data_IF_931792173564
#
_entry.id   IF_931792173564
#
_cell.length_a   1.000
_cell.length_b   1.000
_cell.length_c   1.000
_cell.angle_alpha   90.00
_cell.angle_beta   90.00
_cell.angle_gamma   90.00
#
_symmetry.space_group_name_H-M   'P 1'
#
loop_
_entity.id
_entity.type
_entity.pdbx_description
1 polymer ?
#
# COMPACT_ATOMS: atom_id res chain seq x y z
N UNK A 1 -7.30 19.57 23.35
CA UNK A 1 -7.34 18.50 22.55
C UNK A 1 -8.83 19.43 22.22
N UNK A 2 -8.70 19.06 20.16
CA UNK A 2 -9.51 19.73 19.54
C UNK A 2 -10.31 18.28 18.65
N UNK A 3 -11.08 18.07 19.24
CA UNK A 3 -11.76 17.06 17.93
C UNK A 3 -12.87 17.77 16.82
N UNK A 4 -12.53 17.40 15.61
CA UNK A 4 -13.30 18.26 14.51
C UNK A 4 -13.52 17.30 13.65
N UNK A 5 -14.64 16.51 14.16
CA UNK A 5 -15.26 15.27 13.40
C UNK A 5 -16.33 15.74 12.34
N UNK A 6 -16.34 16.05 10.89
CA UNK A 6 -17.48 15.47 9.85
C UNK A 6 -18.37 17.11 10.09
N UNK A 7 -19.06 17.36 9.01
CA UNK A 7 -20.15 17.95 8.63
C UNK A 7 -20.77 16.45 7.79
N UNK A 8 -21.92 16.44 8.35
CA UNK A 8 -22.93 15.22 7.68
C UNK A 8 -23.68 15.27 6.32
N UNK A 9 -23.31 16.78 5.88
CA UNK A 9 -24.30 16.92 4.75
C UNK A 9 -23.63 16.52 3.46
N UNK A 10 -22.32 16.72 3.20
CA UNK A 10 -22.03 16.13 2.12
C UNK A 10 -22.10 14.91 1.07
N UNK A 11 -22.15 13.75 2.24
CA UNK A 11 -21.37 12.69 2.45
C UNK A 11 -23.07 11.33 2.05
N UNK A 12 -24.49 12.21 2.31
CA UNK A 12 -25.71 11.70 2.38
C UNK A 12 -26.35 11.51 1.10
N UNK A 13 -25.91 12.33 -0.27
CA UNK A 13 -26.74 12.74 -1.26
C UNK A 13 -26.41 11.59 -2.55
N UNK A 14 -25.69 10.55 -2.44
CA UNK A 14 -25.18 9.69 -3.16
C UNK A 14 -25.68 8.14 -3.27
N UNK A 15 -26.85 7.83 -2.31
CA UNK A 15 -27.70 6.77 -2.21
C UNK A 15 -29.06 6.94 -2.70
N UNK A 16 -29.56 6.48 -3.50
CA UNK A 16 -30.67 5.95 -4.55
C UNK A 16 -31.74 5.45 -3.26
N UNK A 17 -33.37 5.46 -3.26
CA UNK A 17 -33.83 5.53 -4.78
C UNK A 17 -35.36 5.26 -4.21
N UNK A 18 -35.99 5.91 -5.08
CA UNK A 18 -37.63 5.74 -5.49
C UNK A 18 -37.99 6.84 -5.92
N UNK A 19 -39.21 6.52 -7.12
CA UNK A 19 -40.12 7.06 -7.99
C UNK A 19 -41.50 7.04 -7.96
N UNK A 20 -42.63 7.35 -8.40
CA UNK A 20 -42.49 9.33 -8.78
C UNK A 20 -43.75 10.33 -8.46
N UNK A 21 -44.12 11.16 -8.59
CA UNK A 21 -45.67 12.01 -9.16
C UNK A 21 -45.41 13.33 -9.30
N UNK A 22 -46.24 13.75 -10.39
CA UNK A 22 -46.53 15.00 -10.68
C UNK A 22 -47.07 16.33 -9.17
N UNK A 23 -46.93 17.14 -9.34
CA UNK A 23 -47.00 18.45 -10.37
C UNK A 23 -46.74 19.89 -10.10
N UNK A 24 -46.59 20.67 -11.13
CA UNK A 24 -46.27 21.92 -11.50
C UNK A 24 -46.46 22.55 -10.30
N UNK A 25 -45.62 24.47 -9.82
CA UNK A 25 -46.35 25.66 -10.40
C UNK A 25 -44.55 26.42 -9.60
N UNK A 26 -44.93 27.82 -10.88
CA UNK A 26 -44.27 29.17 -10.75
C UNK A 26 -45.07 30.26 -10.36
N UNK A 27 -44.28 31.13 -9.99
CA UNK A 27 -42.95 31.95 -10.63
C UNK A 27 -43.20 32.99 -9.35
N UNK A 28 -42.43 34.43 -9.87
CA UNK A 28 -42.10 35.59 -9.56
C UNK A 28 -40.85 36.09 -8.69
N UNK A 29 -40.18 37.13 -8.29
CA UNK A 29 -40.30 38.24 -9.50
C UNK A 29 -38.42 38.86 -9.80
N UNK A 30 -38.06 39.76 -9.99
CA UNK A 30 -37.27 40.62 -10.17
C UNK A 30 -36.95 42.19 -9.92
N UNK A 31 -35.91 43.03 -10.02
CA UNK A 31 -35.57 44.20 -10.07
C UNK A 31 -34.40 45.06 -9.17
N UNK A 32 -33.70 46.11 -9.54
CA UNK A 32 -33.71 46.33 -10.95
C UNK A 32 -32.88 48.18 -10.53
N UNK A 33 -31.92 48.88 -11.12
CA UNK A 33 -30.86 50.02 -10.94
C UNK A 33 -30.47 50.28 -9.87
N UNK A 34 -29.32 51.32 -9.49
CA UNK A 34 -28.42 51.88 -10.41
C UNK A 34 -27.27 53.15 -9.15
N UNK A 35 -26.80 53.47 -9.12
CA UNK A 35 -25.84 54.33 -10.34
C UNK A 35 -24.75 54.21 -10.22
N UNK A 36 -23.37 55.63 -10.97
CA UNK A 36 -22.42 55.60 -10.71
C UNK A 36 -22.18 57.68 -10.50
N UNK A 37 -21.51 58.61 -10.08
CA UNK A 37 -20.02 58.54 -10.91
C UNK A 37 -18.76 58.91 -10.28
N UNK A 38 -17.88 58.78 -10.74
CA UNK A 38 -15.95 59.19 -10.23
C UNK A 38 -16.28 60.68 -10.31
N UNK A 39 -14.24 61.97 -10.23
CA UNK A 39 -13.44 61.10 -9.79
C UNK A 39 -12.69 61.88 -8.95
N UNK A 40 -11.35 60.85 -9.29
CA UNK A 40 -9.79 61.60 -8.90
C UNK A 40 -8.37 60.37 -9.19
N UNK A 41 -7.42 60.93 -9.34
CA UNK A 41 -6.12 60.41 -10.06
C UNK A 41 -4.98 61.06 -9.53
N UNK A 42 -3.78 60.63 -9.95
CA UNK A 42 -2.90 59.49 -9.89
C UNK A 42 -1.37 59.42 -8.68
N UNK A 43 -1.34 58.22 -9.55
CA UNK A 43 0.35 58.17 -9.25
C UNK A 43 0.52 56.31 -9.60
N UNK A 44 1.93 56.35 -10.35
CA UNK A 44 2.36 54.98 -10.99
C UNK A 44 3.62 55.10 -10.58
N UNK A 45 4.26 53.57 -11.00
CA UNK A 45 5.44 53.05 -11.62
C UNK A 45 5.72 51.81 -12.03
N UNK A 46 5.46 51.88 -13.63
CA UNK A 46 6.30 50.52 -14.32
C UNK A 46 6.06 49.19 -14.26
N UNK A 47 5.94 48.88 -15.15
CA UNK A 47 5.42 47.36 -15.79
C UNK A 47 7.06 46.70 -16.71
N UNK A 48 7.32 45.52 -16.55
CA UNK A 48 8.12 44.42 -17.38
C UNK A 48 7.73 43.22 -17.67
N UNK A 49 7.06 42.81 -18.79
CA UNK A 49 7.47 41.28 -19.30
C UNK A 49 8.35 41.61 -20.00
N UNK A 50 9.12 40.21 -20.31
CA UNK A 50 9.05 40.08 -22.00
C UNK A 50 9.14 37.99 -22.21
N UNK A 51 8.45 37.68 -22.88
CA UNK A 51 8.14 36.47 -23.90
C UNK A 51 9.22 35.39 -23.39
N UNK A 52 8.62 34.29 -23.04
CA UNK A 52 8.68 32.73 -23.33
C UNK A 52 10.09 32.36 -24.18
N UNK A 53 10.91 31.64 -23.22
CA UNK A 53 11.69 29.98 -23.55
C UNK A 53 10.70 29.06 -23.77
N UNK A 54 11.28 27.89 -24.41
CA UNK A 54 10.36 26.68 -24.78
C UNK A 54 12.03 26.25 -24.05
N UNK A 55 11.64 25.67 -22.95
CA UNK A 55 12.50 24.62 -22.15
C UNK A 55 12.10 23.07 -22.28
N UNK A 56 12.10 22.31 -23.04
CA UNK A 56 11.38 20.94 -22.23
C UNK A 56 11.49 20.18 -21.04
N UNK A 57 10.57 20.42 -20.38
CA UNK A 57 10.30 19.54 -19.19
C UNK A 57 10.08 18.16 -19.64
N UNK A 58 11.05 17.42 -19.98
CA UNK A 58 11.27 16.01 -19.66
C UNK A 58 10.66 15.05 -18.64
N UNK A 59 9.56 14.96 -18.38
CA UNK A 59 8.66 14.65 -17.15
C UNK A 59 9.03 13.39 -16.89
N UNK A 60 10.33 13.08 -16.13
CA UNK A 60 11.21 12.03 -15.72
C UNK A 60 9.89 11.04 -14.64
N UNK A 61 9.00 10.26 -15.25
CA UNK A 61 7.85 9.94 -14.38
C UNK A 61 8.11 8.32 -13.88
N UNK A 62 6.99 8.15 -12.82
CA UNK A 62 7.56 7.29 -12.14
C UNK A 62 8.52 6.47 -10.84
N UNK A 63 9.19 7.01 -10.35
CA UNK A 63 9.73 6.67 -9.49
C UNK A 63 9.80 7.52 -8.04
N UNK A 64 9.46 7.49 -7.39
CA UNK A 64 9.45 7.95 -5.81
C UNK A 64 10.80 8.16 -5.34
N UNK A 65 11.48 9.55 -5.60
CA UNK A 65 12.81 9.24 -5.14
C UNK A 65 13.48 9.36 -3.53
N UNK A 66 12.64 9.48 -2.72
CA UNK A 66 12.59 8.84 -1.29
C UNK A 66 12.20 7.68 -1.15
N UNK A 67 12.07 6.48 -1.92
CA UNK A 67 12.42 5.39 -1.23
C UNK A 67 13.11 4.58 -1.96
N UNK A 68 13.68 4.76 -2.86
CA UNK A 68 14.98 3.59 -2.94
C UNK A 68 16.04 3.84 -1.71
N UNK A 69 16.86 3.06 -1.73
CA UNK A 69 18.33 3.17 -1.41
C UNK A 69 19.20 3.71 -2.79
N UNK A 70 20.30 4.38 -2.37
CA UNK A 70 21.37 4.81 -3.09
C UNK A 70 22.57 4.22 -3.75
N UNK A 71 23.03 3.76 -4.48
CA UNK A 71 23.91 3.24 -5.09
C UNK A 71 25.19 3.33 -4.19
N UNK A 72 25.46 4.21 -3.62
CA UNK A 72 26.77 4.43 -2.61
C UNK A 72 26.30 3.53 -1.51
N UNK A 73 25.19 3.65 -1.00
CA UNK A 73 24.91 3.37 0.14
C UNK A 73 24.78 1.28 -0.14
N UNK A 74 24.18 0.97 -1.16
CA UNK A 74 24.42 -0.37 -1.42
C UNK A 74 25.65 -0.82 -1.66
N UNK A 75 26.07 -0.25 -2.53
CA UNK A 75 27.69 -0.54 -2.42
C UNK A 75 28.34 -0.84 -0.95
N UNK A 76 28.50 0.46 0.15
CA UNK A 76 28.99 0.26 0.95
C UNK A 76 28.01 -0.64 2.12
N UNK A 77 26.98 -1.01 1.91
CA UNK A 77 26.44 -1.80 2.48
C UNK A 77 26.53 -3.51 2.42
N UNK A 78 27.37 -3.54 1.44
CA UNK A 78 27.32 -5.09 0.61
C UNK A 78 25.99 -5.61 0.26
N UNK A 79 24.86 -4.72 -0.21
CA UNK A 79 24.15 -5.40 -0.56
C UNK A 79 23.93 -5.89 -2.12
N UNK A 80 23.79 -7.08 -2.02
CA UNK A 80 23.70 -8.29 -3.02
C UNK A 80 22.17 -8.24 -3.95
N UNK A 81 21.86 -7.73 -5.24
CA UNK A 81 20.08 -7.99 -5.85
C UNK A 81 19.70 -9.55 -5.84
N UNK A 82 18.93 -9.87 -5.41
CA UNK A 82 18.64 -11.65 -5.18
C UNK A 82 17.77 -11.85 -6.88
N UNK A 83 17.87 -11.63 -7.74
CA UNK A 83 17.61 -12.07 -9.09
C UNK A 83 16.84 -13.17 -8.69
N UNK A 84 17.42 -14.49 -8.25
CA UNK A 84 16.31 -15.77 -8.39
C UNK A 84 15.11 -15.41 -7.25
N UNK A 85 15.46 -14.92 -6.58
CA UNK A 85 13.82 -14.47 -5.70
C UNK A 85 12.64 -14.11 -6.57
N UNK A 86 13.38 -12.76 -6.98
CA UNK A 86 12.81 -12.02 -7.92
C UNK A 86 11.96 -12.82 -9.30
N UNK A 87 12.79 -13.70 -9.86
CA UNK A 87 12.47 -14.60 -10.87
C UNK A 87 11.77 -15.88 -10.24
N UNK A 88 11.61 -16.42 -9.27
CA UNK A 88 10.98 -17.55 -8.76
C UNK A 88 10.12 -17.31 -7.98
N UNK A 89 9.83 -16.41 -7.35
CA UNK A 89 9.01 -16.06 -5.71
C UNK A 89 8.08 -15.04 -6.85
N UNK A 90 8.84 -13.65 -7.03
CA UNK A 90 8.03 -12.45 -7.42
C UNK A 90 7.44 -12.75 -8.98
N UNK A 91 7.00 -13.46 -9.39
CA UNK A 91 6.30 -13.51 -10.89
C UNK A 91 7.89 -12.84 -12.12
N UNK A 92 8.85 -12.86 -11.17
CA UNK A 92 9.42 -12.05 -12.80
C UNK A 92 9.22 -10.56 -12.45
N UNK A 93 8.92 -9.79 -11.69
CA UNK A 93 8.41 -8.51 -11.28
C UNK A 93 9.87 -7.61 -11.71
N UNK A 94 9.80 -7.01 -12.91
CA UNK A 94 10.90 -6.25 -13.72
C UNK A 94 11.02 -4.52 -12.75
N UNK A 95 11.64 -5.04 -11.62
CA UNK A 95 12.15 -3.15 -10.81
C UNK A 95 12.44 -3.17 -11.68
N UNK A 96 12.21 -1.40 -11.75
CA UNK A 96 12.92 -0.46 -12.27
C UNK A 96 14.16 -0.09 -12.02
N UNK A 97 13.88 0.13 -10.10
CA UNK A 97 15.21 0.51 -9.40
C UNK A 97 15.56 -0.55 -8.04
N UNK A 98 16.65 -1.32 -8.30
CA UNK A 98 16.93 -2.21 -7.91
C UNK A 98 17.20 -1.97 -6.22
N UNK A 99 17.69 -0.76 -6.22
CA UNK A 99 17.59 0.13 -4.57
C UNK A 99 15.95 0.36 -4.22
N UNK A 100 14.75 -0.59 -4.28
CA UNK A 100 13.67 -0.17 -4.04
C UNK A 100 13.37 -1.63 -3.01
N UNK A 101 13.40 -2.64 -3.98
CA UNK A 101 13.59 -4.21 -3.28
C UNK A 101 14.69 -4.18 -2.38
N UNK A 102 15.50 -3.53 -2.53
CA UNK A 102 17.07 -3.63 -1.41
C UNK A 102 16.55 -2.86 -0.17
N UNK A 103 15.76 -1.90 -0.54
CA UNK A 103 14.97 -1.34 0.91
C UNK A 103 13.87 -1.95 1.40
N UNK A 104 13.06 -3.05 0.70
CA UNK A 104 11.60 -3.58 1.23
C UNK A 104 12.79 -4.40 2.16
N UNK A 105 13.79 -5.52 1.55
CA UNK A 105 14.35 -6.34 2.08
C UNK A 105 15.39 -5.89 3.97
N UNK A 106 15.23 -4.64 3.40
CA UNK A 106 16.56 -4.29 4.66
C UNK A 106 15.58 -4.36 6.38
N UNK A 107 15.62 -4.55 7.32
CA UNK A 107 15.63 -4.81 8.13
C UNK A 107 16.56 -3.57 9.43
N UNK A 108 15.51 -2.89 10.31
CA UNK A 108 16.18 -1.57 10.94
C UNK A 108 17.53 -1.83 11.48
N UNK A 109 18.13 -3.21 12.09
CA UNK A 109 19.37 -3.99 12.51
C UNK A 109 20.73 -3.40 11.69
N UNK A 110 20.39 -4.23 10.37
CA UNK A 110 21.45 -4.52 9.76
C UNK A 110 22.64 -2.76 9.55
N UNK A 111 23.83 -3.29 9.70
CA UNK A 111 24.71 -2.49 9.68
C UNK A 111 24.43 -0.87 10.13
N UNK A 112 23.47 -1.14 11.10
CA UNK A 112 22.74 0.37 11.35
C UNK A 112 23.44 1.67 11.43
N UNK A 113 24.94 1.47 12.05
CA UNK A 113 25.42 2.67 12.41
C UNK A 113 26.48 2.72 10.86
N UNK A 114 26.43 2.46 10.01
CA UNK A 114 26.51 3.04 8.74
C UNK A 114 25.82 3.33 8.30
N UNK A 115 23.99 3.47 7.85
CA UNK A 115 23.32 3.79 7.13
C UNK A 115 22.73 5.46 8.01
N UNK A 116 22.76 6.24 7.08
CA UNK A 116 22.28 7.93 6.96
C UNK A 116 21.22 7.97 8.04
N UNK A 117 21.44 8.78 9.21
CA UNK A 117 19.88 8.85 10.04
C UNK A 117 19.13 8.10 10.41
N UNK A 118 19.58 6.80 10.42
CA UNK A 118 18.64 5.55 10.33
C UNK A 118 17.44 5.77 9.89
N UNK A 119 17.38 6.35 8.43
CA UNK A 119 16.16 6.18 7.92
C UNK A 119 16.05 5.30 6.70
N UNK A 120 16.65 4.47 6.11
CA UNK A 120 16.45 3.31 5.52
C UNK A 120 16.79 2.08 5.96
N UNK A 121 15.25 1.87 5.65
CA UNK A 121 14.65 0.02 6.43
C UNK A 121 13.57 0.16 5.54
N UNK A 122 13.11 -0.76 6.17
CA UNK A 122 11.65 -1.27 5.48
C UNK A 122 10.20 -0.52 5.57
N UNK A 123 10.24 0.08 7.30
CA UNK A 123 8.94 0.07 7.77
C UNK A 123 7.78 1.09 7.19
N UNK A 124 8.68 2.28 6.24
CA UNK A 124 7.66 3.02 5.66
C UNK A 124 7.68 2.51 3.92
N UNK A 125 7.49 1.33 3.46
CA UNK A 125 7.13 0.62 2.41
C UNK A 125 6.22 -1.01 2.80
N UNK A 126 6.56 -1.28 4.02
CA UNK A 126 5.44 -1.88 4.99
C UNK A 126 4.23 -1.46 5.14
N UNK A 127 4.46 -0.21 5.91
CA UNK A 127 3.10 0.82 6.24
C UNK A 127 2.29 1.24 4.87
N UNK A 128 2.57 1.49 3.47
CA UNK A 128 2.07 1.46 2.56
C UNK A 128 1.53 -0.11 1.87
N UNK A 129 2.50 -0.70 1.72
CA UNK A 129 2.38 -2.30 1.32
C UNK A 129 0.66 -2.88 1.99
N UNK A 130 0.48 -2.46 3.35
CA UNK A 130 -0.42 -2.77 4.25
C UNK A 130 -1.47 -2.45 3.36
N UNK A 131 -1.92 -1.09 3.32
CA UNK A 131 -3.24 -0.69 3.04
C UNK A 131 -3.52 -1.48 1.28
N UNK A 132 -2.19 -1.81 0.28
CA UNK A 132 -2.32 -2.52 -0.57
C UNK A 132 -2.63 -3.53 -0.92
N UNK A 133 -2.41 -4.38 0.34
CA UNK A 133 -2.74 -6.31 0.37
C UNK A 133 -3.88 -6.05 1.13
N UNK A 134 -4.53 -4.98 2.12
CA UNK A 134 -5.92 -4.73 2.40
C UNK A 134 -6.56 -4.52 1.50
N UNK A 135 -6.42 -3.78 0.27
CA UNK A 135 -7.05 -3.50 -0.64
C UNK A 135 -7.11 -4.37 -1.79
N UNK A 136 -6.28 -5.20 -2.34
CA UNK A 136 -6.15 -6.56 -2.83
C UNK A 136 -6.93 -7.76 -2.31
N UNK A 137 -6.91 -7.74 -1.36
CA UNK A 137 -7.97 -9.04 -0.20
C UNK A 137 -9.20 -8.46 -0.11
N UNK A 138 -9.72 -7.55 0.12
CA UNK A 138 -10.72 -6.96 0.08
C UNK A 138 -11.53 -7.25 -1.48
N UNK A 139 -10.52 -6.61 -2.80
CA UNK A 139 -11.30 -6.70 -3.64
C UNK A 139 -11.66 -8.30 -3.77
N UNK A 140 -10.48 -8.85 -4.28
CA UNK A 140 -10.84 -10.56 -4.12
C UNK A 140 -11.91 -11.49 -3.48
N UNK A 141 -12.17 -10.71 -2.22
CA UNK A 141 -13.39 -11.42 -1.62
C UNK A 141 -14.71 -10.79 -1.83
N UNK A 142 -14.88 -9.21 -2.22
CA UNK A 142 -15.75 -8.23 -2.73
C UNK A 142 -16.59 -9.42 -4.27
N UNK A 143 -15.20 -9.74 -5.04
CA UNK A 143 -15.55 -10.44 -6.30
C UNK A 143 -16.32 -11.88 -6.07
N UNK A 144 -15.38 -12.54 -5.20
CA UNK A 144 -15.86 -14.18 -5.21
C UNK A 144 -16.93 -14.78 -4.00
N UNK A 145 -16.97 -13.53 -3.29
CA UNK A 145 -17.84 -14.21 -1.65
C UNK A 145 -19.37 -14.39 -2.32
N UNK A 146 -20.04 -15.49 -1.93
CA UNK A 146 -21.52 -15.30 -2.21
C UNK A 146 -22.58 -14.22 -1.65
N UNK A 147 -21.88 -14.04 -0.23
CA UNK A 147 -22.61 -13.34 0.48
C UNK A 147 -21.87 -11.90 0.71
N UNK A 148 -22.22 -10.65 0.30
CA UNK A 148 -21.57 -9.16 0.02
C UNK A 148 -22.21 -8.61 1.15
N UNK A 149 -22.71 -9.22 2.81
CA UNK A 149 -22.83 -8.01 3.93
C UNK A 149 -21.41 -7.30 3.94
N UNK A 150 -21.31 -6.57 4.89
CA UNK A 150 -20.34 -5.92 5.51
C UNK A 150 -19.39 -6.67 6.62
N UNK A 151 -20.07 -7.40 7.19
CA UNK A 151 -19.48 -8.15 8.35
C UNK A 151 -18.64 -9.22 8.14
N UNK A 152 -19.15 -10.17 7.27
CA UNK A 152 -18.68 -11.40 6.59
C UNK A 152 -17.82 -10.95 5.24
N UNK A 153 -17.30 -9.97 4.80
CA UNK A 153 -16.89 -9.19 4.25
C UNK A 153 -15.43 -9.14 4.66
N UNK A 154 -15.28 -8.62 6.21
CA UNK A 154 -14.69 -7.73 7.15
C UNK A 154 -13.91 -8.68 7.65
N UNK A 155 -14.67 -10.06 8.07
CA UNK A 155 -14.73 -11.37 8.79
C UNK A 155 -13.59 -12.12 7.70
N UNK A 156 -14.01 -12.26 6.80
CA UNK A 156 -13.36 -13.33 5.98
C UNK A 156 -11.64 -12.29 5.50
N UNK A 157 -11.98 -11.32 5.32
CA UNK A 157 -10.40 -10.40 5.30
C UNK A 157 -9.56 -10.54 6.85
N UNK A 158 -10.41 -10.32 7.70
CA UNK A 158 -9.51 -10.37 9.37
C UNK A 158 -8.14 -11.79 9.14
N UNK A 159 -8.78 -12.43 8.49
CA UNK A 159 -8.77 -14.23 8.61
C UNK A 159 -7.33 -14.36 7.85
N UNK A 160 -6.90 -13.39 6.69
CA UNK A 160 -6.26 -13.68 5.54
C UNK A 160 -4.90 -12.68 6.02
N UNK A 161 -5.69 -11.38 6.31
CA UNK A 161 -5.35 -10.23 6.64
C UNK A 161 -4.52 -9.89 7.88
N UNK A 162 -3.56 -10.96 8.29
CA UNK A 162 -3.60 -11.00 9.59
C UNK A 162 -1.70 -11.11 9.85
N UNK A 163 -0.62 -10.63 10.88
CA UNK A 163 -0.04 -10.65 10.87
C UNK A 163 1.21 -12.39 10.90
N UNK A 164 0.34 -13.28 11.14
CA UNK A 164 0.50 -14.78 11.16
C UNK A 164 0.50 -15.20 10.04
N UNK A 165 -0.89 -14.86 9.07
CA UNK A 165 -0.61 -15.53 7.49
C UNK A 165 0.17 -15.03 7.04
N UNK A 166 0.51 -13.08 7.22
CA UNK A 166 1.37 -13.28 6.06
C UNK A 166 3.26 -13.47 6.96
N UNK A 167 3.32 -13.80 8.06
CA UNK A 167 4.41 -14.37 7.95
C UNK A 167 4.70 -15.62 7.47
N UNK A 168 3.78 -16.33 7.55
CA UNK A 168 3.62 -18.07 7.12
C UNK A 168 4.22 -17.37 5.71
N UNK A 169 3.42 -16.58 5.11
CA UNK A 169 3.26 -16.44 3.49
C UNK A 169 4.50 -16.05 3.41
N UNK A 170 5.61 -15.08 3.96
CA UNK A 170 6.77 -14.81 3.70
C UNK A 170 7.95 -15.67 4.15
N UNK A 171 7.69 -16.71 4.85
CA UNK A 171 8.08 -18.01 4.81
C UNK A 171 7.82 -19.11 3.62
N UNK A 172 7.20 -19.09 3.41
CA UNK A 172 6.43 -20.06 2.11
C UNK A 172 7.06 -20.23 1.25
N UNK A 173 6.98 -18.51 0.91
CA UNK A 173 7.90 -18.00 -0.62
C UNK A 173 9.13 -17.72 -0.49
N UNK A 174 9.91 -17.84 0.59
CA UNK A 174 11.21 -17.48 0.55
C UNK A 174 12.12 -16.33 1.32
N UNK A 175 10.75 -15.51 1.56
CA UNK A 175 11.53 -13.99 1.75
C UNK A 175 12.05 -13.96 2.94
N UNK A 176 12.38 -15.03 3.75
CA UNK A 176 12.88 -15.40 4.92
C UNK A 176 14.85 -15.08 4.67
N UNK A 177 14.88 -16.10 3.46
CA UNK A 177 16.43 -15.91 2.91
C UNK A 177 17.19 -14.64 2.18
N UNK A 178 16.36 -13.91 2.20
CA UNK A 178 16.80 -12.41 1.36
C UNK A 178 16.51 -11.31 2.39
N UNK A 179 16.28 -11.41 3.53
CA UNK A 179 16.57 -10.32 4.56
C UNK A 179 17.94 -9.84 5.06
N UNK A 180 18.43 -8.61 4.99
CA UNK A 180 19.59 -8.15 5.53
C UNK A 180 19.09 -7.50 6.92
N UNK A 181 19.48 -8.63 7.71
CA UNK A 181 19.63 -8.28 9.07
C UNK A 181 21.18 -8.91 10.37
N UNK A 182 21.24 -8.05 11.21
CA UNK A 182 21.99 -8.03 12.04
C UNK A 182 22.40 -8.95 13.26
N UNK A 183 20.78 -8.74 13.86
CA UNK A 183 20.07 -9.09 15.06
C UNK A 183 20.16 -10.84 15.35
N UNK A 184 21.07 -10.68 16.23
CA UNK A 184 21.05 -13.10 16.39
C UNK A 184 19.98 -13.61 16.96
N UNK A 185 19.13 -12.62 17.87
CA UNK A 185 17.62 -12.85 18.49
C UNK A 185 16.41 -13.18 17.61
N UNK A 186 16.25 -12.17 17.16
CA UNK A 186 15.27 -12.11 15.55
C UNK A 186 15.87 -13.49 14.72
N UNK A 187 17.02 -13.54 14.18
CA UNK A 187 17.61 -14.33 14.02
C UNK A 187 17.05 -16.16 14.48
N UNK A 188 17.56 -15.88 15.53
CA UNK A 188 16.77 -17.74 16.26
C UNK A 188 15.24 -17.30 15.98
N UNK A 189 14.47 -17.07 16.84
CA UNK A 189 12.89 -16.22 16.63
C UNK A 189 12.30 -16.91 15.46
N UNK A 190 13.20 -16.41 14.32
CA UNK A 190 12.75 -16.69 13.08
C UNK A 190 13.10 -18.01 12.46
N UNK A 191 14.72 -18.80 13.42
CA UNK A 191 14.70 -20.27 12.76
C UNK A 191 13.84 -21.00 13.39
N UNK A 192 13.50 -20.64 14.78
CA UNK A 192 12.10 -21.73 15.41
C UNK A 192 10.73 -21.29 14.92
N UNK A 193 10.22 -20.19 14.15
CA UNK A 193 9.07 -20.01 13.57
C UNK A 193 9.07 -20.89 12.22
N UNK A 194 10.21 -21.16 11.54
CA UNK A 194 10.17 -21.32 10.40
C UNK A 194 9.71 -23.33 10.52
N UNK A 195 11.15 -23.61 12.05
CA UNK A 195 10.52 -25.16 12.28
C UNK A 195 9.56 -25.48 12.33
N UNK A 196 8.30 -24.27 13.34
CA UNK A 196 7.72 -24.25 14.00
C UNK A 196 6.14 -24.67 13.27
N UNK A 197 6.15 -23.73 11.54
CA UNK A 197 5.13 -23.89 10.57
C UNK A 197 5.53 -25.14 9.61
N UNK A 198 6.40 -26.02 9.66
CA UNK A 198 7.18 -26.75 8.83
C UNK A 198 6.20 -27.94 8.61
N UNK A 199 5.65 -28.22 7.50
CA UNK A 199 4.15 -29.29 7.10
C UNK A 199 3.25 -28.53 7.26
N UNK A 200 2.96 -27.33 8.00
CA UNK A 200 1.33 -26.40 7.58
C UNK A 200 1.39 -25.75 5.86
N UNK A 201 0.13 -26.37 5.66
CA UNK A 201 -0.28 -26.11 4.24
C UNK A 201 -1.50 -24.66 4.46
N UNK A 202 -2.47 -25.09 5.48
CA UNK A 202 -3.98 -24.40 5.26
C UNK A 202 -3.67 -23.41 6.21
N UNK A 203 -5.12 -22.85 6.28
CA UNK A 203 -4.91 -21.56 7.52
C UNK A 203 -5.69 -22.48 8.21
N UNK A 204 -6.93 -23.63 8.52
CA UNK A 204 -7.14 -24.33 9.24
C UNK A 204 -6.17 -24.82 10.67
N UNK A 205 -4.37 -25.34 9.34
CA UNK A 205 -3.71 -25.64 10.51
C UNK A 205 -2.74 -24.78 10.76
N UNK A 206 -2.50 -23.89 10.29
CA UNK A 206 -1.78 -22.13 10.98
C UNK A 206 -2.84 -21.54 12.62
N UNK A 207 -3.76 -22.45 12.05
CA UNK A 207 -4.61 -21.09 13.34
C UNK A 207 -4.75 -22.23 14.54
N UNK A 208 -4.12 -23.51 14.40
CA UNK A 208 -4.12 -24.37 15.49
C UNK A 208 -2.45 -24.12 15.89
N UNK A 209 -1.52 -23.63 15.31
CA UNK A 209 -0.09 -23.28 16.18
C UNK A 209 -0.48 -22.60 17.35
N UNK A 210 0.80 -22.45 18.33
CA UNK A 210 0.73 -21.56 19.17
C UNK A 210 1.52 -19.85 18.38
N UNK A 211 0.44 -19.16 18.92
CA UNK A 211 0.62 -17.89 18.44
C UNK A 211 2.00 -16.85 18.61
N UNK A 212 2.87 -17.07 17.47
CA UNK A 212 4.24 -16.61 17.38
C UNK A 212 4.66 -15.32 16.60
N UNK A 213 4.60 -14.53 17.46
CA UNK A 213 5.21 -12.75 16.79
C UNK A 213 6.38 -13.24 16.17
N UNK A 214 6.54 -12.79 14.61
CA UNK A 214 7.76 -12.96 13.44
C UNK A 214 7.97 -11.70 12.83
N UNK A 215 8.45 -11.17 12.97
CA UNK A 215 9.12 -9.75 12.48
C UNK A 215 8.75 -9.74 10.72
N UNK A 216 8.62 -11.17 10.08
CA UNK A 216 8.92 -11.51 8.90
C UNK A 216 7.91 -11.14 7.92
N UNK A 217 6.65 -11.00 8.51
CA UNK A 217 5.68 -10.31 7.70
C UNK A 217 5.65 -8.84 7.27
N UNK A 218 6.58 -8.06 7.74
CA UNK A 218 7.40 -6.90 7.55
C UNK A 218 7.60 -6.61 6.15
N UNK A 219 8.44 -7.68 5.76
CA UNK A 219 9.09 -7.84 4.30
C UNK A 219 7.84 -8.39 3.44
N UNK A 220 6.97 -9.44 3.88
CA UNK A 220 5.30 -9.36 3.22
C UNK A 220 5.13 -8.27 2.38
N UNK A 221 4.29 -7.76 3.38
CA UNK A 221 3.94 -6.16 2.93
C UNK A 221 5.13 -5.46 2.28
N UNK A 222 6.42 -5.04 3.01
CA UNK A 222 6.78 -3.64 2.15
C UNK A 222 7.95 -4.39 0.93
N UNK A 223 7.75 -5.51 0.79
CA UNK A 223 8.06 -5.84 -1.16
C UNK A 223 6.74 -5.69 -1.65
N UNK A 224 5.36 -5.74 -1.02
CA UNK A 224 4.10 -5.43 -1.94
C UNK A 224 4.28 -3.60 -1.87
N UNK A 225 4.37 -3.03 -0.86
CA UNK A 225 4.69 -1.78 -1.17
C UNK A 225 6.11 -0.92 -2.04
N UNK A 226 7.27 -1.85 -2.17
CA UNK A 226 8.04 -1.70 -3.10
C UNK A 226 7.52 -1.88 -4.64
N UNK A 227 7.06 -3.09 -5.02
CA UNK A 227 5.92 -3.63 -6.21
C UNK A 227 5.10 -1.89 -6.80
N UNK A 228 4.68 -1.97 -5.65
CA UNK A 228 3.74 -0.54 -5.69
C UNK A 228 3.92 0.23 -6.48
N UNK A 229 5.57 1.08 -5.07
CA UNK A 229 6.39 2.35 -5.66
C UNK A 229 6.72 2.13 -6.84
N UNK A 230 7.36 1.19 -7.42
CA UNK A 230 8.67 0.93 -8.42
C UNK A 230 7.26 1.34 -9.51
N UNK A 231 6.61 0.19 -9.89
CA UNK A 231 5.73 0.23 -10.27
C UNK A 231 5.08 1.32 -10.97
N UNK A 232 4.57 2.87 -10.35
CA UNK A 232 4.30 3.55 -10.24
C UNK A 232 2.96 4.04 -9.51
N UNK A 233 2.84 3.20 -8.55
CA UNK A 233 1.31 3.37 -8.09
C UNK A 233 -0.06 2.55 -8.23
N UNK A 234 0.58 1.31 -9.52
CA UNK A 234 -0.39 0.39 -9.93
C UNK A 234 -0.55 -0.92 -8.91
N UNK A 235 -1.76 -1.21 -8.95
CA UNK A 235 -2.06 -2.06 -7.89
C UNK A 235 -2.26 -3.76 -8.89
N UNK A 236 -2.13 -3.27 -10.25
CA UNK A 236 -2.49 -4.51 -10.81
C UNK A 236 -1.09 -5.35 -11.15
N UNK A 237 0.22 -4.80 -11.23
CA UNK A 237 1.51 -4.96 -10.96
C UNK A 237 1.62 -5.63 -9.66
N UNK A 238 0.89 -5.63 -8.12
CA UNK A 238 1.45 -6.02 -7.23
C UNK A 238 0.18 -6.95 -6.83
N UNK A 239 -0.79 -6.87 -7.37
CA UNK A 239 -1.75 -8.29 -7.50
C UNK A 239 -1.34 -9.19 -8.41
N UNK A 240 -0.81 -9.32 -9.69
CA UNK A 240 0.09 -10.08 -10.54
C UNK A 240 1.28 -11.21 -9.83
N UNK A 241 1.66 -10.13 -8.48
CA UNK A 241 2.87 -10.93 -7.98
C UNK A 241 2.07 -11.82 -6.58
N UNK A 242 1.23 -11.22 -5.97
CA UNK A 242 0.96 -11.55 -4.83
C UNK A 242 -0.28 -12.41 -4.92
N UNK A 243 -1.33 -12.74 -5.69
CA UNK A 243 -2.31 -12.97 -5.81
C UNK A 243 -1.40 -14.44 -5.95
N UNK A 244 -0.82 -15.00 -6.46
CA UNK A 244 -0.65 -16.49 -6.16
C UNK A 244 -0.05 -16.30 -5.20
N UNK A 245 0.31 -15.90 -4.56
CA UNK A 245 1.03 -16.23 -3.04
C UNK A 245 -0.40 -16.57 -1.82
N UNK A 246 -1.65 -15.81 -2.26
CA UNK A 246 -2.65 -15.59 -1.34
C UNK A 246 -3.53 -16.80 -1.94
N UNK A 247 -3.74 -16.70 -3.02
CA UNK A 247 -5.06 -17.53 -3.61
C UNK A 247 -5.22 -18.74 -2.67
N UNK A 248 -4.75 -19.63 -2.08
CA UNK A 248 -5.12 -21.03 -1.70
C UNK A 248 -5.87 -20.53 0.01
N UNK A 249 -5.46 -19.50 0.35
CA UNK A 249 -5.90 -18.88 1.73
C UNK A 249 -6.98 -17.88 1.44
N UNK A 250 -7.27 -17.40 0.33
CA UNK A 250 -8.77 -16.48 0.30
C UNK A 250 -9.35 -17.28 -0.35
N UNK A 251 -9.52 -18.50 -1.27
CA UNK A 251 -10.24 -19.68 -1.59
C UNK A 251 -10.73 -20.23 -0.60
N UNK A 252 -10.00 -20.40 0.50
CA UNK A 252 -10.14 -21.31 1.90
C UNK A 252 -11.39 -20.36 2.72
N UNK A 253 -10.90 -19.47 2.90
CA UNK A 253 -11.63 -17.82 3.37
C UNK A 253 -13.17 -17.70 2.60
N UNK A 254 -12.80 -17.98 1.14
CA UNK A 254 -14.54 -18.16 1.04
C UNK A 254 -15.42 -19.31 1.02
N UNK A 255 -14.38 -20.62 0.51
CA UNK A 255 -15.76 -21.83 1.28
C UNK A 255 -15.80 -22.24 2.18
N UNK A 256 -15.20 -21.42 3.09
CA UNK A 256 -15.81 -21.56 4.68
C UNK A 256 -17.27 -20.89 5.07
N UNK A 257 -18.05 -21.62 5.53
CA UNK A 257 -19.43 -22.19 6.17
C UNK A 257 -19.00 -20.98 7.21
N UNK A 258 -19.66 -19.80 7.10
CA UNK A 258 -19.96 -18.44 8.00
C UNK A 258 -21.68 -18.39 8.53
N UNK A 259 -22.41 -19.55 9.52
CA UNK A 259 -23.54 -19.28 9.94
C UNK A 259 -23.47 -17.61 10.42
N UNK A 260 -24.32 -17.09 10.25
CA UNK A 260 -24.89 -15.63 10.79
C UNK A 260 -25.56 -15.97 12.43
#
# INVERSE_FOLDING_TARGET
MEEGFVDIVDALDEMDLISPIKKKSTPVKASAATEDPKPATPTARSAKQPATQNGSQDADTSNHPGFTLKPELIVKLQMEFPEKFVEEKLSGYKFKTKGTLLRALLHRTYKQKERPRNKTFCDPLDYIGDYVLKFIISQYLLEHCVSKNKENLAHRRSMVECQEVYAFLAVRNGFHDHVFMDDRREWEHLTDYVKAISGVQTLEQLSKLEKRKCFVHNFFQSVAGAIYVDSGYDLKAVEGVYLPMLKAFLDEVIDMDIEN
#
